data_IF_980805761317
#
_entry.id   IF_980805761317
#
_cell.length_a   1.000
_cell.length_b   1.000
_cell.length_c   1.000
_cell.angle_alpha   90.00
_cell.angle_beta   90.00
_cell.angle_gamma   90.00
#
_symmetry.space_group_name_H-M   'P 1'
#
loop_
_entity.id
_entity.type
_entity.pdbx_description
1 polymer ?
#
# COMPACT_ATOMS: atom_id res chain seq x y z
N UNK A 1 3.08 -20.60 -18.48
CA UNK A 1 4.21 -20.86 -16.95
C UNK A 1 3.69 -20.59 -15.71
N UNK A 2 4.11 -21.06 -14.98
CA UNK A 2 3.18 -21.51 -13.93
C UNK A 2 4.09 -20.51 -12.52
N UNK A 3 3.36 -19.56 -12.22
CA UNK A 3 3.83 -18.90 -10.69
C UNK A 3 3.42 -18.95 -9.44
N UNK A 4 3.64 -19.21 -8.89
CA UNK A 4 3.53 -19.12 -7.32
C UNK A 4 4.19 -18.22 -6.73
N UNK A 5 3.07 -17.69 -5.59
CA UNK A 5 3.40 -16.65 -4.76
C UNK A 5 3.10 -17.22 -3.35
N UNK A 6 4.50 -17.05 -2.76
CA UNK A 6 4.10 -17.12 -1.32
C UNK A 6 3.61 -15.97 -0.12
N UNK A 7 2.25 -15.87 0.17
CA UNK A 7 1.85 -15.04 0.95
C UNK A 7 1.68 -15.39 2.16
N UNK A 8 1.91 -15.25 3.49
CA UNK A 8 1.51 -15.63 4.98
C UNK A 8 0.27 -15.01 5.05
N UNK A 9 0.20 -14.25 4.49
CA UNK A 9 -1.40 -13.90 4.59
C UNK A 9 -2.17 -13.13 3.17
N UNK A 10 -3.26 -13.19 2.85
CA UNK A 10 -4.19 -13.80 2.11
C UNK A 10 -5.59 -13.17 1.85
N UNK A 11 -6.05 -12.82 0.77
CA UNK A 11 -7.41 -12.71 0.80
C UNK A 11 -8.33 -13.81 1.44
N UNK A 12 -9.43 -13.72 1.80
CA UNK A 12 -10.62 -12.58 2.62
C UNK A 12 -9.73 -11.39 3.55
N UNK A 13 -8.35 -11.35 4.31
CA UNK A 13 -7.66 -10.92 5.01
C UNK A 13 -7.29 -9.46 4.35
N UNK A 14 -7.79 -8.20 5.20
CA UNK A 14 -7.50 -7.12 4.59
C UNK A 14 -6.05 -6.61 4.31
N UNK A 15 -5.27 -6.16 3.47
CA UNK A 15 -4.20 -5.70 3.99
C UNK A 15 -3.06 -5.38 2.20
N UNK A 16 -2.12 -4.52 2.55
CA UNK A 16 -1.76 -4.48 1.58
C UNK A 16 -0.89 -4.95 0.19
N UNK A 17 -0.29 -6.08 0.72
CA UNK A 17 0.69 -7.27 0.87
C UNK A 17 -0.25 -8.45 0.02
N UNK A 18 -1.20 -8.52 0.77
CA UNK A 18 -2.76 -9.12 0.08
C UNK A 18 -2.88 -8.50 -1.14
N UNK A 19 -3.27 -7.99 -1.12
CA UNK A 19 -4.04 -6.84 -2.37
C UNK A 19 -2.57 -6.96 -3.42
N UNK A 20 -1.55 -6.85 -3.06
CA UNK A 20 -0.60 -6.97 -4.54
C UNK A 20 -0.45 -8.34 -5.31
N UNK A 21 -0.42 -8.99 -3.55
CA UNK A 21 -0.65 -10.59 -4.30
C UNK A 21 -1.44 -11.03 -5.57
N UNK A 22 -2.94 -10.33 -4.68
CA UNK A 22 -3.94 -10.80 -5.80
C UNK A 22 -3.60 -10.20 -7.21
N UNK A 23 -3.21 -8.65 -7.20
CA UNK A 23 -3.37 -8.17 -8.26
C UNK A 23 -2.18 -8.70 -9.50
N UNK A 24 -1.13 -8.91 -8.71
CA UNK A 24 -0.13 -9.65 -10.06
C UNK A 24 -1.12 -11.10 -10.37
N UNK A 25 -1.19 -12.20 -9.21
CA UNK A 25 -1.36 -13.26 -9.73
C UNK A 25 -3.01 -13.39 -10.88
N UNK A 26 -3.60 -12.15 -10.13
CA UNK A 26 -4.89 -11.79 -11.30
C UNK A 26 -4.42 -11.65 -12.98
N UNK A 27 -3.60 -11.13 -13.24
CA UNK A 27 -2.67 -10.51 -14.25
C UNK A 27 -2.04 -11.63 -15.12
N UNK A 28 -1.23 -12.69 -14.32
CA UNK A 28 -0.65 -14.04 -14.90
C UNK A 28 -2.02 -14.61 -15.61
N UNK A 29 -2.45 -14.73 -14.55
CA UNK A 29 -3.88 -15.69 -14.95
C UNK A 29 -4.63 -15.07 -16.06
N UNK A 30 -4.73 -13.83 -16.40
CA UNK A 30 -5.45 -12.85 -17.49
C UNK A 30 -4.31 -12.96 -18.71
N UNK A 31 -2.76 -13.63 -18.46
CA UNK A 31 -2.28 -13.60 -19.67
C UNK A 31 -2.00 -14.86 -20.12
N UNK A 32 -2.87 -16.12 -19.47
CA UNK A 32 -3.18 -17.51 -19.97
C UNK A 32 -1.87 -18.00 -19.23
N UNK A 33 -1.46 -17.77 -18.18
CA UNK A 33 -0.44 -18.11 -17.09
C UNK A 33 -1.19 -18.67 -15.44
N UNK A 34 -0.46 -19.70 -15.45
CA UNK A 34 -0.92 -20.13 -14.12
C UNK A 34 -0.42 -19.58 -13.15
N UNK A 35 -1.11 -19.30 -12.18
CA UNK A 35 -1.03 -18.42 -10.91
C UNK A 35 -1.64 -19.42 -9.36
N UNK A 36 -0.35 -19.62 -8.64
CA UNK A 36 -0.68 -20.40 -7.33
C UNK A 36 -0.55 -19.35 -6.67
N UNK A 37 -1.60 -19.18 -5.13
CA UNK A 37 -0.87 -18.49 -3.95
C UNK A 37 -0.91 -19.53 -3.29
N UNK A 38 0.38 -19.65 -2.21
CA UNK A 38 0.14 -20.27 -0.86
C UNK A 38 0.49 -19.39 0.50
N UNK A 39 -0.83 -19.53 1.06
CA UNK A 39 -0.62 -18.72 2.43
C UNK A 39 -1.04 -19.48 3.54
N UNK A 40 -1.47 -19.01 4.89
CA UNK A 40 -1.86 -19.40 6.10
C UNK A 40 -3.24 -20.05 5.77
N UNK A 41 -4.00 -21.00 6.55
CA UNK A 41 -5.10 -21.19 6.59
C UNK A 41 -6.13 -20.33 7.39
N UNK A 42 -6.89 -20.11 7.25
CA UNK A 42 -8.42 -19.24 7.57
C UNK A 42 -9.16 -20.31 8.55
N UNK A 43 -9.77 -20.01 9.59
CA UNK A 43 -11.33 -20.90 10.21
C UNK A 43 -12.36 -20.55 9.05
N UNK A 44 -12.96 -21.42 8.62
CA UNK A 44 -13.80 -21.02 7.98
C UNK A 44 -13.78 -21.95 6.06
N UNK A 45 -11.95 -21.61 5.61
CA UNK A 45 -12.02 -21.39 4.78
C UNK A 45 -11.68 -22.75 3.84
N UNK A 46 -12.05 -23.10 2.71
CA UNK A 46 -11.17 -24.74 2.29
C UNK A 46 -9.55 -24.78 2.31
N UNK A 47 -8.79 -26.22 2.67
CA UNK A 47 -7.42 -26.35 2.32
C UNK A 47 -6.75 -25.64 0.66
N UNK A 48 -7.99 -25.72 0.07
CA UNK A 48 -7.29 -25.62 -1.50
C UNK A 48 -8.95 -24.88 -1.90
N UNK A 49 -8.87 -23.85 -3.00
CA UNK A 49 -9.52 -23.62 -3.60
C UNK A 49 -9.10 -22.40 -5.16
N UNK A 50 -9.58 -22.32 -6.05
CA UNK A 50 -9.57 -21.49 -7.26
C UNK A 50 -10.62 -20.31 -7.06
N UNK A 51 -10.27 -18.97 -6.95
CA UNK A 51 -11.25 -17.78 -7.19
C UNK A 51 -11.68 -17.62 -8.73
N UNK A 52 -12.72 -16.86 -8.66
CA UNK A 52 -13.17 -16.58 -9.98
C UNK A 52 -12.48 -16.22 -11.10
N UNK A 53 -11.05 -15.56 -10.89
CA UNK A 53 -10.08 -15.31 -11.75
C UNK A 53 -8.58 -16.58 -11.88
N UNK A 54 -9.54 -17.46 -11.35
CA UNK A 54 -8.43 -19.00 -11.60
C UNK A 54 -7.30 -19.37 -11.05
N UNK A 55 -7.17 -17.98 -9.89
CA UNK A 55 -6.12 -18.36 -8.81
C UNK A 55 -6.35 -19.47 -8.25
N UNK A 56 -5.34 -20.94 -7.93
CA UNK A 56 -5.34 -21.47 -7.12
C UNK A 56 -4.73 -21.27 -6.13
N UNK A 57 -5.59 -21.19 -5.24
CA UNK A 57 -5.12 -20.93 -3.53
C UNK A 57 -4.46 -22.09 -2.70
N UNK A 58 -3.64 -22.56 -1.96
CA UNK A 58 -3.50 -22.96 -1.21
C UNK A 58 -3.12 -22.61 0.13
N UNK A 59 -4.25 -23.11 1.40
CA UNK A 59 -3.72 -22.80 2.64
C UNK A 59 -3.24 -23.82 3.75
N UNK A 60 -2.31 -23.49 4.04
CA UNK A 60 -1.32 -24.62 4.58
C UNK A 60 -1.31 -24.20 6.55
N UNK A 61 -1.80 -24.88 6.97
CA UNK A 61 -1.95 -25.09 8.46
C UNK A 61 -0.99 -24.00 9.41
N UNK A 62 -1.53 -23.27 10.20
CA UNK A 62 -0.86 -22.17 10.71
C UNK A 62 -1.04 -22.17 12.09
N UNK A 63 -0.43 -21.30 12.91
CA UNK A 63 -0.92 -21.12 14.21
C UNK A 63 -1.42 -19.41 13.99
N UNK A 64 -2.09 -19.23 14.35
CA UNK A 64 -2.10 -17.57 15.15
C UNK A 64 -1.67 -16.87 15.87
N UNK A 65 -0.56 -16.06 16.01
CA UNK A 65 0.28 -15.41 16.99
C UNK A 65 -0.11 -14.13 16.43
N UNK A 66 0.00 -12.69 17.51
CA UNK A 66 -0.23 -11.65 17.61
C UNK A 66 -1.48 -11.54 17.05
N UNK A 67 -2.82 -11.95 17.67
CA UNK A 67 -4.05 -11.92 16.64
C UNK A 67 -4.12 -12.74 15.13
N UNK A 68 -3.21 -12.94 15.12
CA UNK A 68 -3.11 -13.38 13.20
C UNK A 68 -2.40 -12.68 12.64
N UNK A 69 -2.36 -11.97 12.95
CA UNK A 69 -1.12 -10.81 12.36
C UNK A 69 0.21 -11.73 11.95
N UNK A 70 0.37 -12.88 12.60
CA UNK A 70 1.49 -13.24 12.19
C UNK A 70 1.39 -14.94 12.31
N UNK A 71 1.25 -15.39 11.61
CA UNK A 71 0.71 -16.90 11.22
C UNK A 71 2.07 -17.46 11.40
N UNK A 72 2.12 -18.38 11.81
CA UNK A 72 3.41 -19.62 11.98
C UNK A 72 3.20 -20.53 11.43
N UNK A 73 3.64 -21.12 10.78
CA UNK A 73 3.35 -22.80 10.24
C UNK A 73 3.74 -23.77 10.83
N UNK A 74 2.65 -24.36 10.81
CA UNK A 74 2.91 -25.55 11.62
C UNK A 74 3.79 -26.68 11.42
N UNK A 75 4.72 -27.48 11.93
CA UNK A 75 5.73 -28.39 11.06
C UNK A 75 5.19 -29.64 10.29
N UNK A 76 4.04 -30.14 10.81
CA UNK A 76 3.34 -30.94 10.01
C UNK A 76 2.66 -30.46 8.97
N UNK A 77 2.72 -29.05 8.38
CA UNK A 77 2.13 -28.39 7.03
C UNK A 77 2.63 -29.57 6.22
N UNK A 78 1.28 -30.55 5.39
CA UNK A 78 1.70 -30.68 4.46
C UNK A 78 1.38 -30.20 3.41
N UNK A 79 2.19 -30.31 2.27
CA UNK A 79 1.96 -29.15 0.84
C UNK A 79 2.49 -30.05 -0.35
N UNK A 80 2.47 -31.94 -0.13
CA UNK A 80 2.55 -32.39 -1.92
C UNK A 80 1.88 -31.75 -2.78
N UNK A 81 0.79 -31.72 -2.56
CA UNK A 81 0.19 -31.49 -4.20
C UNK A 81 0.47 -30.19 -4.60
N UNK A 82 0.41 -29.02 -3.64
CA UNK A 82 1.78 -28.24 -4.10
C UNK A 82 3.01 -28.49 -4.88
N UNK A 83 3.36 -29.03 -4.10
CA UNK A 83 5.12 -29.63 -5.21
C UNK A 83 5.05 -30.62 -6.00
N UNK A 84 3.69 -31.01 -6.16
CA UNK A 84 3.40 -32.08 -7.34
C UNK A 84 3.13 -31.25 -8.80
N UNK A 85 2.93 -30.18 -8.39
CA UNK A 85 2.80 -29.14 -9.43
C UNK A 85 3.88 -28.89 -10.24
N UNK A 86 3.92 -28.09 -11.75
CA UNK A 86 5.42 -27.93 -11.61
C UNK A 86 5.26 -26.45 -11.80
N UNK A 87 6.45 -26.00 -10.61
CA UNK A 87 6.12 -24.39 -10.77
C UNK A 87 7.56 -23.67 -11.35
N UNK A 88 7.56 -23.14 -12.36
CA UNK A 88 8.29 -22.37 -13.32
C UNK A 88 9.07 -21.62 -12.36
N UNK A 89 8.48 -20.38 -11.75
CA UNK A 89 8.82 -19.41 -10.93
C UNK A 89 8.21 -19.02 -9.36
N UNK A 90 8.80 -18.61 -8.09
CA UNK A 90 7.98 -18.16 -7.19
C UNK A 90 8.70 -16.66 -6.84
N UNK A 91 7.40 -16.18 -6.12
CA UNK A 91 7.73 -14.90 -5.57
C UNK A 91 7.38 -14.81 -4.05
N UNK A 92 8.38 -14.38 -3.37
CA UNK A 92 8.05 -15.13 -1.75
C UNK A 92 8.07 -13.31 -1.07
N UNK A 93 6.69 -13.23 -0.86
CA UNK A 93 6.20 -12.10 0.11
C UNK A 93 6.64 -12.06 1.48
N UNK A 94 7.34 -10.85 1.73
CA UNK A 94 7.64 -10.01 3.16
C UNK A 94 9.02 -10.96 3.59
N UNK A 95 9.88 -10.50 3.97
CA UNK A 95 11.17 -11.70 4.39
C UNK A 95 11.15 -11.95 5.66
N UNK A 96 9.81 -11.83 6.34
CA UNK A 96 10.35 -12.03 7.89
C UNK A 96 9.19 -13.32 8.66
N UNK A 97 8.09 -13.84 8.05
CA UNK A 97 7.29 -14.75 8.15
C UNK A 97 7.85 -16.47 8.06
N UNK A 98 7.34 -17.07 8.59
CA UNK A 98 8.60 -18.47 9.27
C UNK A 98 7.73 -18.98 7.48
N UNK A 99 6.83 -19.36 6.93
CA UNK A 99 6.46 -19.31 5.58
C UNK A 99 7.49 -18.82 4.71
N UNK A 100 8.10 -17.75 4.60
CA UNK A 100 8.78 -17.24 3.72
C UNK A 100 10.36 -17.88 3.73
N UNK A 101 10.78 -18.02 5.07
CA UNK A 101 11.72 -18.89 5.49
C UNK A 101 11.62 -20.69 4.91
N UNK A 102 10.56 -20.96 5.14
CA UNK A 102 10.05 -21.93 4.38
C UNK A 102 10.00 -22.81 2.95
N UNK A 103 9.55 -21.31 2.31
CA UNK A 103 9.33 -21.23 0.76
C UNK A 103 10.88 -21.20 0.41
N UNK A 104 11.78 -19.80 0.67
CA UNK A 104 13.02 -20.07 0.37
C UNK A 104 13.35 -21.50 0.13
N UNK A 105 13.71 -22.11 1.09
CA UNK A 105 14.13 -23.47 1.81
C UNK A 105 13.74 -24.39 0.59
N UNK A 106 12.33 -24.82 0.34
CA UNK A 106 11.82 -25.61 -0.15
C UNK A 106 12.15 -25.16 -1.57
N UNK A 107 11.94 -24.06 -2.26
CA UNK A 107 12.47 -23.54 -3.77
C UNK A 107 13.89 -23.86 -4.01
N UNK A 108 14.98 -23.45 -3.26
CA UNK A 108 16.31 -23.63 -3.48
C UNK A 108 16.10 -25.23 -3.42
N UNK A 109 15.81 -26.29 -2.45
CA UNK A 109 15.96 -27.79 -2.39
C UNK A 109 15.44 -28.00 -4.24
N UNK A 110 14.31 -27.36 -4.79
CA UNK A 110 14.15 -28.50 -5.43
C UNK A 110 14.66 -27.62 -7.27
N UNK A 111 15.24 -26.68 -6.81
CA UNK A 111 15.98 -25.84 -8.25
C UNK A 111 14.89 -24.65 -8.62
N UNK A 112 13.79 -24.50 -8.11
CA UNK A 112 12.77 -23.74 -8.38
C UNK A 112 13.41 -22.28 -8.33
N UNK A 113 13.76 -21.36 -9.45
CA UNK A 113 14.04 -19.47 -9.50
C UNK A 113 12.72 -18.82 -8.26
N UNK A 114 13.34 -17.96 -7.80
CA UNK A 114 12.54 -17.34 -6.95
C UNK A 114 13.48 -16.06 -6.54
N UNK A 115 12.04 -15.05 -6.38
CA UNK A 115 13.02 -13.67 -5.78
C UNK A 115 11.59 -13.31 -4.79
N UNK A 116 12.55 -12.80 -3.71
CA UNK A 116 12.14 -12.14 -2.45
C UNK A 116 11.55 -10.47 -2.30
N UNK A 117 10.28 -10.16 -2.53
CA UNK A 117 9.93 -9.57 -2.25
C UNK A 117 9.16 -8.73 -0.94
N UNK A 118 10.07 -7.81 -0.49
CA UNK A 118 9.99 -6.76 0.77
C UNK A 118 8.93 -5.48 1.05
N UNK A 119 8.35 -5.26 1.70
CA UNK A 119 7.07 -4.51 1.86
C UNK A 119 7.11 -3.37 2.90
N UNK A 120 8.71 -3.80 3.81
CA UNK A 120 8.62 -2.96 5.01
C UNK A 120 9.68 -2.11 4.92
N UNK A 121 9.69 -0.71 5.73
CA UNK A 121 10.61 0.14 5.85
C UNK A 121 10.87 0.16 7.08
N UNK A 122 10.69 -0.42 8.28
CA UNK A 122 10.98 -0.92 9.63
C UNK A 122 10.70 -2.09 10.38
N UNK A 123 11.07 -2.45 11.26
CA UNK A 123 10.43 -3.44 12.10
C UNK A 123 9.39 -3.82 12.82
N UNK A 124 8.83 -4.62 12.47
CA UNK A 124 7.69 -5.06 13.01
C UNK A 124 7.27 -4.64 14.30
N UNK A 125 8.29 -5.07 15.13
CA UNK A 125 7.79 -4.91 17.15
C UNK A 125 9.09 -3.89 17.35
N UNK A 126 8.39 -2.87 17.81
CA UNK A 126 9.25 -1.96 18.31
C UNK A 126 8.79 -1.76 20.36
N UNK A 127 10.00 -1.09 20.93
CA UNK A 127 10.10 -1.15 22.35
C UNK A 127 10.47 -2.59 23.19
N UNK A 128 11.47 -2.32 23.97
CA UNK A 128 11.25 -3.16 25.20
C UNK A 128 11.77 -4.53 25.02
N UNK A 129 11.98 -5.08 25.87
CA UNK A 129 12.80 -6.38 25.55
C UNK A 129 11.65 -7.11 24.37
N UNK A 130 10.27 -7.53 24.44
CA UNK A 130 10.06 -7.95 22.92
C UNK A 130 10.09 -7.14 21.46
N UNK A 131 10.86 -5.92 21.19
CA UNK A 131 11.32 -5.06 20.34
C UNK A 131 12.53 -6.05 19.92
N UNK A 132 13.30 -5.91 21.11
CA UNK A 132 14.70 -6.65 20.77
C UNK A 132 14.53 -7.62 20.02
N UNK A 133 13.68 -8.76 20.79
CA UNK A 133 13.56 -10.13 20.33
C UNK A 133 13.34 -9.95 19.00
N UNK A 134 12.50 -9.67 18.59
CA UNK A 134 11.39 -9.40 17.22
C UNK A 134 12.30 -8.86 16.64
N UNK A 135 13.54 -7.54 16.63
CA UNK A 135 14.76 -7.17 15.33
C UNK A 135 15.34 -8.78 15.43
N UNK A 136 16.20 -9.56 16.43
CA UNK A 136 16.88 -10.81 16.44
C UNK A 136 16.71 -11.59 15.69
N UNK A 137 14.62 -11.91 15.47
CA UNK A 137 14.55 -12.59 15.14
C UNK A 137 14.43 -12.68 13.10
N UNK A 138 13.90 -10.92 13.19
CA UNK A 138 14.13 -10.71 11.46
C UNK A 138 15.35 -10.50 11.57
N UNK A 139 16.09 -10.58 11.69
CA UNK A 139 18.00 -10.72 11.07
C UNK A 139 18.35 -12.21 10.70
N UNK A 140 17.45 -12.80 11.86
CA UNK A 140 17.64 -14.44 11.49
C UNK A 140 17.13 -14.87 10.20
N UNK A 141 15.47 -14.43 10.12
CA UNK A 141 14.66 -14.72 9.19
C UNK A 141 15.63 -14.34 7.91
N UNK A 142 15.83 -13.13 7.89
CA UNK A 142 16.77 -12.08 6.77
C UNK A 142 17.99 -13.40 6.54
N UNK A 143 18.64 -13.57 7.46
CA UNK A 143 20.01 -14.64 6.99
C UNK A 143 19.69 -15.84 6.41
N UNK A 144 18.67 -16.51 7.03
CA UNK A 144 18.36 -17.56 6.55
C UNK A 144 17.55 -17.60 4.89
N UNK A 145 17.07 -16.75 4.51
CA UNK A 145 16.49 -17.11 3.41
C UNK A 145 17.82 -16.51 2.48
N UNK A 146 18.49 -15.01 2.98
CA UNK A 146 19.49 -15.01 2.07
C UNK A 146 20.65 -15.86 1.50
N UNK A 147 20.60 -16.83 2.62
CA UNK A 147 21.63 -17.83 2.35
C UNK A 147 20.57 -19.04 0.91
N UNK A 148 19.90 -18.55 0.72
CA UNK A 148 19.46 -19.69 -0.32
C UNK A 148 19.61 -19.22 -1.83
N UNK A 149 20.26 -17.59 -1.69
CA UNK A 149 20.79 -16.94 -2.83
C UNK A 149 19.64 -16.65 -4.14
N UNK A 150 18.80 -16.26 -3.74
CA UNK A 150 17.57 -15.61 -4.43
C UNK A 150 17.60 -14.10 -3.82
N UNK A 151 17.63 -13.36 -5.44
CA UNK A 151 17.35 -11.83 -5.43
C UNK A 151 16.18 -11.59 -4.07
N UNK A 152 16.48 -10.12 -3.93
CA UNK A 152 15.77 -9.37 -3.16
C UNK A 152 14.75 -7.85 -3.77
N UNK A 153 14.03 -7.71 -4.08
CA UNK A 153 13.22 -6.83 -4.34
C UNK A 153 12.34 -5.74 -3.32
N UNK A 154 12.49 -4.30 -2.85
CA UNK A 154 11.88 -3.76 -2.52
C UNK A 154 10.70 -3.10 -3.38
N UNK A 155 9.61 -2.87 -2.60
CA UNK A 155 8.59 -2.22 -2.85
C UNK A 155 8.56 -0.34 -3.39
N UNK A 156 9.66 -0.19 -2.76
CA UNK A 156 10.32 0.95 -2.71
C UNK A 156 12.00 1.28 -2.57
N UNK A 157 12.23 2.66 -3.38
CA UNK A 157 14.11 2.30 -2.92
C UNK A 157 14.33 2.56 -1.34
N UNK A 158 13.14 3.26 -0.55
CA UNK A 158 13.58 2.91 1.02
C UNK A 158 13.69 1.63 1.84
N UNK A 159 12.39 0.74 0.87
CA UNK A 159 12.39 -0.71 1.35
C UNK A 159 13.93 -1.25 0.91
N UNK A 160 14.47 -0.64 -0.38
CA UNK A 160 15.90 -1.39 -0.74
C UNK A 160 16.87 -0.54 0.31
N UNK A 161 16.60 0.28 0.20
CA UNK A 161 17.87 0.67 1.68
C UNK A 161 17.44 0.14 3.11
N UNK A 162 16.54 -0.26 3.28
CA UNK A 162 16.03 -0.55 4.52
C UNK A 162 16.30 -2.41 4.50
N UNK A 163 16.57 -2.48 3.41
CA UNK A 163 17.12 -4.11 3.32
C UNK A 163 18.58 -4.50 3.72
N UNK A 164 19.56 -3.24 3.32
CA UNK A 164 20.60 -2.98 3.41
C UNK A 164 21.01 -2.90 5.44
N UNK A 165 19.90 -2.76 5.83
CA UNK A 165 20.42 -2.41 7.56
C UNK A 165 20.69 -4.09 8.17
N UNK A 166 20.17 -5.31 7.02
CA UNK A 166 20.40 -6.56 6.93
C UNK A 166 21.56 -7.25 6.50
N UNK A 167 22.08 -6.30 5.39
CA UNK A 167 23.35 -6.71 4.56
C UNK A 167 23.09 -7.84 3.58
N UNK A 168 21.65 -6.58 2.98
CA UNK A 168 21.08 -7.44 1.70
C UNK A 168 21.29 -6.50 0.74
N UNK A 169 21.53 -6.48 -0.49
CA UNK A 169 21.70 -5.68 -1.68
C UNK A 169 20.55 -6.05 -2.04
N UNK A 170 19.74 -4.99 -2.65
CA UNK A 170 18.27 -5.33 -3.30
C UNK A 170 18.31 -5.24 -5.17
N UNK A 171 18.38 -6.46 -5.45
CA UNK A 171 18.04 -6.54 -7.04
C UNK A 171 17.23 -4.98 -7.72
N UNK A 172 16.34 -4.77 -7.18
CA UNK A 172 15.53 -3.32 -7.96
C UNK A 172 14.11 -3.18 -6.86
N UNK A 173 13.59 -2.41 -7.82
CA UNK A 173 12.19 -2.38 -7.00
C UNK A 173 10.90 -2.73 -7.69
N UNK A 174 10.06 -3.01 -7.52
CA UNK A 174 8.25 -4.11 -7.82
C UNK A 174 7.90 -3.22 -6.80
N UNK A 175 7.02 -1.64 -7.24
CA UNK A 175 6.60 -0.59 -6.43
C UNK A 175 4.85 -1.02 -6.68
N UNK A 176 4.77 -0.70 -5.44
CA UNK A 176 3.27 -1.10 -5.23
C UNK A 176 2.25 -0.01 -6.12
N UNK A 177 1.62 -0.39 -6.85
CA UNK A 177 0.56 0.48 -8.12
C UNK A 177 -0.73 0.35 -7.86
N UNK A 178 -1.45 0.78 -9.05
CA UNK A 178 -2.63 0.87 -8.90
C UNK A 178 -3.80 0.51 -10.23
N UNK A 179 -4.53 0.12 -10.65
CA UNK A 179 -5.51 -0.15 -11.72
C UNK A 179 -5.79 1.14 -12.01
N UNK A 180 -5.71 1.99 -12.83
CA UNK A 180 -5.87 3.83 -13.26
C UNK A 180 -7.46 3.74 -14.16
N UNK A 181 -8.08 2.40 -14.82
CA UNK A 181 -8.72 1.76 -15.36
C UNK A 181 -10.36 1.91 -14.21
N UNK A 182 -10.23 0.98 -13.50
CA UNK A 182 -10.44 0.45 -12.36
C UNK A 182 -11.10 1.74 -11.35
N UNK A 183 -10.26 2.86 -11.18
CA UNK A 183 -10.20 4.26 -10.70
C UNK A 183 -11.33 5.11 -11.47
N UNK A 184 -11.18 4.62 -12.67
CA UNK A 184 -11.83 5.45 -13.67
C UNK A 184 -13.40 5.48 -13.57
N UNK A 185 -13.63 3.57 -13.57
CA UNK A 185 -14.78 3.39 -13.67
C UNK A 185 -15.63 3.68 -12.14
N UNK A 186 -15.04 3.77 -10.79
CA UNK A 186 -14.95 4.18 -9.54
C UNK A 186 -15.86 5.78 -9.46
N UNK A 187 -14.94 6.08 -10.32
CA UNK A 187 -15.13 8.12 -10.14
C UNK A 187 -16.58 8.18 -10.88
N UNK A 188 -16.63 7.34 -11.75
CA UNK A 188 -17.76 7.45 -12.75
C UNK A 188 -19.15 6.71 -12.73
N UNK A 189 -19.36 6.04 -11.64
CA UNK A 189 -20.58 5.44 -11.10
C UNK A 189 -21.54 6.09 -11.03
N UNK A 190 -22.95 5.28 -11.48
CA UNK A 190 -23.74 6.01 -11.32
C UNK A 190 -24.28 6.71 -10.17
N UNK A 191 -23.82 5.65 -9.07
CA UNK A 191 -24.45 5.92 -7.45
C UNK A 191 -23.65 6.62 -7.00
N UNK A 192 -22.71 7.54 -7.49
CA UNK A 192 -21.64 8.21 -6.82
C UNK A 192 -21.84 9.16 -5.70
N UNK A 193 -21.22 9.27 -4.83
CA UNK A 193 -21.21 10.22 -3.76
C UNK A 193 -20.88 11.90 -3.99
N UNK A 194 -21.44 12.24 -4.17
CA UNK A 194 -20.98 13.94 -4.39
C UNK A 194 -20.35 14.51 -3.00
N UNK A 195 -19.52 14.59 -3.17
CA UNK A 195 -18.80 14.88 -1.77
C UNK A 195 -19.10 16.86 -1.77
N UNK A 196 -19.11 17.26 -2.74
CA UNK A 196 -18.94 18.40 -2.74
C UNK A 196 -20.79 19.06 -2.66
N UNK A 197 -21.37 18.17 -2.19
CA UNK A 197 -22.79 18.78 -1.89
C UNK A 197 -23.13 18.73 -0.64
N UNK A 198 -21.83 18.11 0.59
CA UNK A 198 -21.70 17.67 1.74
C UNK A 198 -20.84 18.98 2.22
N UNK A 199 -20.43 19.98 1.95
CA UNK A 199 -19.91 21.11 2.14
C UNK A 199 -20.32 22.29 1.90
N UNK A 200 -19.60 23.40 2.86
CA UNK A 200 -20.32 25.07 2.15
C UNK A 200 -19.97 25.23 0.94
N UNK A 201 -21.26 26.18 -0.02
CA UNK A 201 -21.13 26.24 -1.50
C UNK A 201 -19.96 27.35 -1.24
N UNK A 202 -18.92 26.89 -2.38
CA UNK A 202 -18.17 28.07 -3.18
C UNK A 202 -17.09 27.97 -2.23
N UNK A 203 -16.69 26.76 -1.39
CA UNK A 203 -15.07 26.10 -0.09
C UNK A 203 -14.58 25.40 -1.58
N UNK A 204 -13.33 25.28 -1.48
CA UNK A 204 -12.48 24.39 -2.08
C UNK A 204 -12.70 23.03 -1.24
N UNK A 205 -12.42 21.86 -2.03
CA UNK A 205 -12.48 20.30 -1.35
C UNK A 205 -10.66 20.13 -1.20
N UNK A 206 -10.43 19.64 0.36
CA UNK A 206 -9.17 19.25 0.64
C UNK A 206 -9.75 17.70 1.38
N UNK A 207 -9.05 16.92 0.60
CA UNK A 207 -9.27 15.51 0.82
C UNK A 207 -7.91 14.91 1.44
N UNK A 208 -8.32 14.24 3.11
CA UNK A 208 -7.38 13.05 3.77
C UNK A 208 -7.59 11.48 3.60
N UNK A 209 -7.27 10.94 3.38
CA UNK A 209 -7.24 9.35 3.50
C UNK A 209 -6.29 8.52 3.95
N UNK A 210 -6.57 7.69 4.96
CA UNK A 210 -5.34 7.43 5.87
C UNK A 210 -5.93 6.79 6.93
N UNK A 211 -5.15 6.04 8.20
CA UNK A 211 -5.21 5.51 9.30
C UNK A 211 -5.15 7.18 10.08
N UNK A 212 -6.26 7.37 11.51
CA UNK A 212 -5.99 8.84 11.88
C UNK A 212 -5.21 8.69 13.44
N UNK A 213 -3.67 8.29 13.06
CA UNK A 213 -3.10 8.39 14.37
C UNK A 213 -1.98 9.85 14.29
N UNK A 214 -1.42 10.49 15.15
CA UNK A 214 -0.50 11.07 15.03
C UNK A 214 0.10 11.47 14.22
N UNK A 215 0.96 10.73 13.70
CA UNK A 215 1.56 10.74 12.93
C UNK A 215 1.60 10.70 11.63
N UNK A 216 0.51 10.69 11.00
CA UNK A 216 -0.19 10.82 9.66
C UNK A 216 -0.92 12.59 9.70
N UNK A 217 -0.96 13.12 10.73
CA UNK A 217 -1.14 14.78 10.31
C UNK A 217 -2.60 15.09 9.85
N UNK A 218 -3.28 13.91 10.29
CA UNK A 218 -5.12 14.20 10.36
C UNK A 218 -5.59 15.63 11.03
N UNK A 219 -5.32 15.77 12.30
CA UNK A 219 -5.62 16.70 12.78
C UNK A 219 -4.98 18.33 12.74
N UNK A 220 -3.68 18.13 12.50
CA UNK A 220 -3.46 19.38 11.62
C UNK A 220 -3.85 19.93 10.76
N UNK A 221 -4.21 19.37 10.14
CA UNK A 221 -4.83 19.23 8.70
C UNK A 221 -5.88 19.84 8.85
N UNK A 222 -7.17 19.24 9.51
CA UNK A 222 -8.21 19.88 10.22
C UNK A 222 -8.26 20.92 10.82
N UNK A 223 -7.07 21.44 11.65
CA UNK A 223 -6.41 22.78 11.87
C UNK A 223 -6.38 24.04 11.20
N UNK A 224 -5.86 23.47 10.21
CA UNK A 224 -5.38 24.08 8.99
C UNK A 224 -6.59 24.66 8.35
N UNK A 225 -7.37 23.58 7.93
CA UNK A 225 -8.62 23.98 7.21
C UNK A 225 -9.41 25.22 7.64
N UNK A 226 -9.75 24.79 9.26
CA UNK A 226 -11.07 25.62 9.99
C UNK A 226 -9.97 26.92 9.88
N UNK A 227 -8.75 27.32 9.90
CA UNK A 227 -8.35 28.85 9.68
C UNK A 227 -8.48 29.39 8.04
N UNK A 228 -9.05 28.64 7.46
CA UNK A 228 -8.80 29.01 6.07
C UNK A 228 -10.55 28.99 5.51
N UNK A 229 -10.89 30.16 5.41
CA UNK A 229 -12.77 30.44 5.59
C UNK A 229 -13.11 29.37 3.91
N UNK A 230 -12.15 29.46 3.14
CA UNK A 230 -12.80 29.24 1.59
C UNK A 230 -12.00 27.61 1.34
N UNK A 231 -11.89 27.03 2.22
CA UNK A 231 -11.35 25.38 2.50
C UNK A 231 -12.60 24.77 2.75
N UNK A 232 -12.59 23.64 2.81
CA UNK A 232 -13.52 22.62 3.55
C UNK A 232 -12.81 21.13 3.12
N UNK A 233 -12.68 19.95 4.14
CA UNK A 233 -12.26 18.93 4.15
C UNK A 233 -13.26 17.51 4.48
N UNK A 234 -12.74 16.47 4.21
CA UNK A 234 -13.14 15.71 4.15
C UNK A 234 -11.83 14.60 4.18
N UNK A 235 -12.14 14.06 6.00
CA UNK A 235 -11.09 12.80 6.53
C UNK A 235 -11.70 11.48 6.20
N UNK A 236 -10.85 11.24 5.27
CA UNK A 236 -11.70 9.60 5.63
C UNK A 236 -10.57 8.35 6.23
N UNK A 237 -10.74 7.34 7.01
CA UNK A 237 -10.17 6.47 8.00
C UNK A 237 -10.75 6.03 9.19
N UNK A 238 -9.51 5.57 10.07
CA UNK A 238 -9.86 4.87 11.28
C UNK A 238 -8.89 5.11 12.44
N UNK A 239 -8.83 5.19 13.36
CA UNK A 239 -7.75 5.54 14.71
C UNK A 239 -8.24 5.82 15.28
N UNK A 240 -7.51 6.40 16.51
CA UNK A 240 -7.32 6.85 17.94
C UNK A 240 -8.30 8.39 17.63
N UNK A 241 -7.53 8.87 16.96
CA UNK A 241 -7.97 10.47 16.76
C UNK A 241 -9.35 10.38 15.88
N UNK A 242 -10.21 9.48 15.57
CA UNK A 242 -11.34 9.37 15.19
C UNK A 242 -12.40 10.74 15.38
N UNK A 243 -12.27 9.75 17.31
CA UNK A 243 -13.52 10.81 18.07
C UNK A 243 -13.23 12.09 18.27
N UNK A 244 -12.19 12.09 18.52
CA UNK A 244 -11.49 14.15 18.63
C UNK A 244 -11.64 14.66 17.09
N UNK A 245 -11.27 14.28 15.86
CA UNK A 245 -11.97 14.45 14.77
C UNK A 245 -13.05 14.96 14.33
N UNK A 246 -14.17 13.85 14.91
CA UNK A 246 -15.64 14.42 14.53
C UNK A 246 -16.24 15.03 15.45
N UNK A 247 -15.70 15.23 16.75
CA UNK A 247 -16.16 16.70 17.89
C UNK A 247 -15.89 17.67 16.92
N UNK A 248 -14.17 18.20 16.26
CA UNK A 248 -14.24 19.33 15.80
C UNK A 248 -14.78 19.32 14.50
N UNK A 249 -15.03 18.20 13.62
CA UNK A 249 -16.21 18.46 12.54
C UNK A 249 -17.55 18.86 13.14
N UNK A 250 -18.44 18.59 14.13
CA UNK A 250 -19.50 19.07 14.29
C UNK A 250 -19.69 20.74 14.92
N UNK A 251 -17.99 21.15 15.25
CA UNK A 251 -18.01 22.28 15.24
C UNK A 251 -17.65 23.20 14.45
N UNK A 252 -17.46 22.13 13.01
CA UNK A 252 -16.34 23.51 12.37
C UNK A 252 -17.83 24.00 11.35
N UNK A 253 -18.85 24.15 11.56
CA UNK A 253 -20.07 24.56 10.45
C UNK A 253 -20.23 23.98 9.45
N UNK A 254 -19.71 22.81 9.11
CA UNK A 254 -19.82 22.19 7.86
C UNK A 254 -18.65 22.11 6.89
N UNK A 255 -17.65 22.41 7.20
CA UNK A 255 -16.47 22.40 6.53
C UNK A 255 -15.52 21.34 7.03
N UNK A 256 -15.54 21.11 7.74
CA UNK A 256 -14.83 19.56 8.43
C UNK A 256 -15.97 18.36 8.31
N UNK A 257 -15.55 17.35 7.51
CA UNK A 257 -16.06 15.61 7.88
C UNK A 257 -15.21 14.93 7.77
N UNK A 258 -15.23 13.78 9.04
CA UNK A 258 -15.04 12.61 9.51
C UNK A 258 -15.77 11.25 9.64
N UNK A 259 -16.37 11.14 8.37
CA UNK A 259 -17.35 10.18 8.34
C UNK A 259 -17.16 8.97 8.42
N UNK A 260 -15.74 8.31 9.03
CA UNK A 260 -14.76 7.22 9.46
C UNK A 260 -14.53 6.53 8.25
N UNK A 261 -14.09 5.00 8.22
CA UNK A 261 -13.63 4.52 7.28
C UNK A 261 -14.84 4.24 5.83
N UNK A 262 -14.41 4.36 4.54
CA UNK A 262 -15.20 4.85 3.61
C UNK A 262 -14.80 3.21 2.82
N UNK A 263 -16.11 2.85 1.94
CA UNK A 263 -15.58 1.92 0.79
C UNK A 263 -14.18 2.37 -0.09
N UNK A 264 -14.13 1.41 -1.18
CA UNK A 264 -13.00 2.65 -1.57
C UNK A 264 -13.24 3.38 -2.85
N UNK A 265 -14.53 2.63 -3.51
CA UNK A 265 -14.96 3.49 -4.63
C UNK A 265 -15.62 4.62 -4.10
N UNK A 266 -16.05 5.16 -2.89
CA UNK A 266 -16.03 6.57 -2.56
C UNK A 266 -14.94 7.20 -2.04
N UNK A 267 -13.98 6.23 -1.83
CA UNK A 267 -12.77 7.01 -0.95
C UNK A 267 -12.26 7.19 -2.99
N UNK A 268 -12.53 6.51 -3.87
CA UNK A 268 -11.63 7.36 -5.81
C UNK A 268 -12.87 7.93 -6.16
N UNK A 269 -13.98 8.31 -5.59
CA UNK A 269 -15.00 9.49 -5.99
C UNK A 269 -14.53 10.46 -4.97
N UNK A 270 -14.07 10.49 -3.41
CA UNK A 270 -13.64 12.01 -3.20
C UNK A 270 -12.14 12.49 -3.82
N UNK A 271 -11.56 11.14 -4.09
CA UNK A 271 -10.23 12.00 -4.56
C UNK A 271 -10.20 12.34 -5.95
N UNK A 272 -11.60 12.08 -6.83
CA UNK A 272 -11.63 12.87 -8.23
C UNK A 272 -12.13 14.00 -8.17
N UNK A 273 -12.80 14.16 -6.68
CA UNK A 273 -13.55 15.43 -7.05
C UNK A 273 -12.93 16.60 -5.93
N UNK A 274 -11.82 16.14 -5.41
CA UNK A 274 -11.26 17.16 -4.25
C UNK A 274 -10.31 17.80 -5.23
N UNK A 275 -10.15 19.18 -4.67
CA UNK A 275 -9.34 20.10 -5.39
C UNK A 275 -8.03 20.29 -4.67
N UNK A 276 -7.79 19.23 -3.92
CA UNK A 276 -6.50 18.74 -3.47
C UNK A 276 -6.53 17.50 -2.37
N UNK A 277 -5.26 16.39 -2.33
CA UNK A 277 -5.18 15.59 -1.40
C UNK A 277 -4.24 15.99 -0.67
N UNK A 278 -3.86 15.68 0.34
CA UNK A 278 -3.40 16.34 1.69
C UNK A 278 -2.83 15.07 2.49
N UNK A 279 -1.51 14.78 2.19
CA UNK A 279 -1.00 13.57 2.94
C UNK A 279 0.44 14.58 4.10
N UNK A 280 0.19 15.28 5.27
CA UNK A 280 0.90 15.89 6.04
C UNK A 280 1.41 14.44 7.05
N UNK A 281 1.99 13.31 6.21
CA UNK A 281 2.53 12.59 7.45
C UNK A 281 4.31 12.46 8.01
N UNK A 282 4.14 12.23 8.94
CA UNK A 282 5.58 11.74 9.15
C UNK A 282 6.13 10.54 9.73
N UNK A 283 4.81 9.57 9.29
CA UNK A 283 4.58 8.40 9.76
C UNK A 283 5.98 7.62 8.34
N UNK A 284 6.81 6.65 8.78
CA UNK A 284 7.39 5.89 7.60
C UNK A 284 6.99 5.00 7.04
N UNK A 285 6.59 5.44 5.89
CA UNK A 285 5.35 4.13 4.93
C UNK A 285 6.77 3.84 3.81
N UNK A 286 6.14 2.69 3.31
CA UNK A 286 7.11 1.95 2.19
C UNK A 286 6.86 2.48 1.33
N UNK A 287 5.36 2.62 1.07
CA UNK A 287 4.40 3.54 -0.62
C UNK A 287 3.17 3.50 -0.18
N UNK A 288 2.93 4.82 0.07
CA UNK A 288 1.59 5.25 0.22
C UNK A 288 0.53 5.13 -0.78
N UNK A 289 -0.26 4.08 -0.98
CA UNK A 289 -1.42 3.25 -1.87
C UNK A 289 -2.48 4.94 -2.87
N UNK A 290 -2.75 5.61 -1.41
CA UNK A 290 -3.51 6.68 -1.24
C UNK A 290 -2.79 7.52 -2.47
N UNK A 291 -1.95 8.14 -2.35
CA UNK A 291 -0.81 8.88 -3.00
C UNK A 291 -0.95 8.53 -4.65
N UNK A 292 -0.82 6.87 -4.83
CA UNK A 292 -0.96 6.95 -6.63
C UNK A 292 -2.45 7.01 -6.64
N UNK A 293 -3.81 6.85 -5.62
CA UNK A 293 -5.03 6.81 -6.69
C UNK A 293 -5.38 8.50 -6.04
N UNK A 294 -4.49 9.11 -5.73
CA UNK A 294 -4.74 10.55 -5.99
C UNK A 294 -4.39 11.53 -7.23
N UNK A 295 -2.86 10.49 -7.65
CA UNK A 295 -2.07 10.81 -8.85
C UNK A 295 -2.98 10.09 -9.67
N UNK A 296 -3.51 9.18 -9.89
CA UNK A 296 -3.92 8.54 -10.67
C UNK A 296 -5.84 9.39 -11.29
N UNK A 297 -6.21 9.65 -10.05
CA UNK A 297 -7.62 10.83 -10.13
C UNK A 297 -7.07 11.90 -10.82
N UNK A 298 -5.76 12.26 -10.71
CA UNK A 298 -5.85 13.96 -11.08
C UNK A 298 -5.74 14.93 -10.25
N UNK A 299 -6.10 14.29 -9.12
CA UNK A 299 -5.96 15.68 -8.03
C UNK A 299 -4.74 15.73 -7.60
N UNK A 300 -4.24 17.81 -7.18
CA UNK A 300 -3.47 17.93 -6.80
C UNK A 300 -2.85 17.58 -5.34
N UNK A 301 -1.81 17.34 -5.12
CA UNK A 301 -1.26 16.91 -4.03
C UNK A 301 0.09 17.35 -3.36
N UNK A 302 -0.55 17.68 -1.87
CA UNK A 302 0.04 18.35 -0.95
C UNK A 302 0.87 17.50 0.27
N UNK A 303 2.01 17.44 0.12
CA UNK A 303 2.71 16.21 0.95
C UNK A 303 4.28 16.49 1.32
N UNK A 304 4.19 15.63 2.61
CA UNK A 304 5.86 15.79 3.49
C UNK A 304 6.42 14.95 2.70
N UNK A 305 8.12 14.85 2.31
CA UNK A 305 8.83 14.25 1.78
C UNK A 305 8.65 13.11 2.74
N UNK A 306 8.28 12.12 2.51
CA UNK A 306 8.40 10.51 2.93
C UNK A 306 8.68 9.35 2.31
N UNK A 307 8.96 8.41 2.73
CA UNK A 307 9.36 7.28 1.55
C UNK A 307 8.55 7.10 1.01
N UNK A 308 8.71 6.67 -0.67
CA UNK A 308 8.10 6.53 -1.58
C UNK A 308 7.38 7.64 -2.03
N UNK A 309 7.35 8.82 -1.32
CA UNK A 309 7.09 10.43 -2.28
C UNK A 309 7.97 10.68 -3.32
N UNK A 310 9.27 10.53 -2.84
CA UNK A 310 10.25 10.59 -3.86
C UNK A 310 9.81 10.24 -5.37
N UNK A 311 9.51 8.82 -5.42
CA UNK A 311 9.23 7.79 -6.63
C UNK A 311 8.03 8.23 -7.44
N UNK A 312 7.34 8.86 -6.86
CA UNK A 312 5.99 9.27 -7.51
C UNK A 312 6.05 10.43 -8.15
N UNK A 313 6.85 11.45 -7.35
CA UNK A 313 6.76 13.19 -7.61
C UNK A 313 8.00 12.97 -7.66
N UNK A 314 9.21 12.71 -8.42
CA UNK A 314 10.95 13.30 -8.14
C UNK A 314 11.00 14.18 -9.12
N UNK A 315 10.72 15.28 -9.84
CA UNK A 315 10.71 16.36 -9.98
C UNK A 315 10.54 17.55 -9.48
N UNK A 316 10.13 17.43 -7.86
CA UNK A 316 9.58 18.07 -6.66
C UNK A 316 9.02 19.61 -7.02
N UNK A 317 8.67 19.40 -8.10
CA UNK A 317 7.59 20.15 -9.71
C UNK A 317 6.37 19.77 -9.35
N UNK A 318 6.02 18.05 -9.01
CA UNK A 318 4.94 17.05 -9.27
C UNK A 318 4.16 17.23 -8.52
N UNK A 319 4.20 17.97 -7.07
CA UNK A 319 3.54 18.14 -5.60
C UNK A 319 4.07 19.32 -5.25
N UNK A 320 3.10 19.95 -4.39
CA UNK A 320 3.60 20.84 -3.43
C UNK A 320 3.75 20.50 -2.07
N UNK A 321 5.55 20.24 -1.81
CA UNK A 321 5.99 19.08 -0.79
C UNK A 321 5.62 20.61 0.56
N UNK A 322 5.75 19.93 1.10
CA UNK A 322 5.80 20.79 2.88
C UNK A 322 6.71 20.59 3.98
N UNK A 323 6.99 21.87 4.37
CA UNK A 323 8.64 21.81 4.63
C UNK A 323 8.57 20.90 6.19
N UNK A 324 6.99 21.07 7.19
CA UNK A 324 6.90 20.56 8.28
C UNK A 324 5.31 19.59 7.95
N UNK A 325 4.28 19.15 9.29
CA UNK A 325 3.55 18.47 9.05
C UNK A 325 2.35 19.57 10.07
N UNK A 326 2.59 20.80 10.63
CA UNK A 326 1.92 21.77 11.62
C UNK A 326 0.85 22.02 10.62
N UNK A 327 -0.06 22.74 11.15
CA UNK A 327 -1.32 23.42 10.74
C UNK A 327 -1.06 24.33 9.68
N UNK A 328 0.44 25.32 10.27
CA UNK A 328 0.46 27.00 9.66
C UNK A 328 1.08 26.45 8.07
N UNK A 329 1.79 25.73 8.02
CA UNK A 329 2.79 25.18 6.73
C UNK A 329 1.68 24.42 5.81
N UNK A 330 0.99 23.44 6.63
CA UNK A 330 -0.15 23.18 5.69
C UNK A 330 -1.24 24.03 4.80
N UNK A 331 -1.34 24.89 5.88
CA UNK A 331 -2.73 26.45 5.89
C UNK A 331 -1.59 27.08 4.39
N UNK A 332 -0.41 27.30 4.16
CA UNK A 332 0.25 28.02 3.65
C UNK A 332 0.23 27.49 1.90
N UNK A 333 0.50 25.76 1.97
CA UNK A 333 0.45 25.00 0.99
C UNK A 333 -0.77 25.09 0.59
N UNK A 334 -1.93 25.30 1.06
CA UNK A 334 -3.57 24.92 0.83
C UNK A 334 -3.91 26.60 0.31
N UNK A 335 -3.36 27.43 0.78
CA UNK A 335 -3.13 28.99 -0.11
C UNK A 335 -2.64 29.10 -1.48
N UNK A 336 -1.43 28.59 -1.28
CA UNK A 336 -0.63 28.48 -2.61
C UNK A 336 -1.14 28.07 -3.26
N UNK A 337 -2.51 26.39 -3.59
CA UNK A 337 -2.44 25.43 -4.20
C UNK A 337 -3.65 26.50 -4.66
N UNK A 338 -4.53 27.37 -3.75
CA UNK A 338 -5.68 28.06 -4.36
C UNK A 338 -5.54 29.23 -5.22
N UNK A 339 -4.18 29.67 -4.82
CA UNK A 339 -3.57 31.24 -5.75
C UNK A 339 -3.10 30.45 -6.92
N UNK A 340 -2.81 29.50 -7.71
CA UNK A 340 -2.54 29.00 -9.06
C UNK A 340 -3.27 28.06 -8.89
N UNK A 341 -4.28 27.92 -9.45
CA UNK A 341 -4.86 26.67 -10.09
C UNK A 341 -4.26 25.45 -11.29
N UNK A 342 -3.81 26.62 -12.34
CA UNK A 342 -3.15 26.21 -13.50
C UNK A 342 -2.07 25.54 -13.27
N UNK A 343 -1.15 25.79 -11.92
CA UNK A 343 0.02 25.30 -11.20
C UNK A 343 -0.21 23.94 -11.00
N UNK A 344 -1.39 23.85 -9.92
CA UNK A 344 -2.13 23.14 -9.36
C UNK A 344 -2.31 21.81 -10.30
N UNK A 345 -3.07 22.15 -11.33
CA UNK A 345 -3.47 21.64 -12.75
C UNK A 345 -2.02 20.76 -13.05
N UNK A 346 -1.12 21.77 -13.55
CA UNK A 346 0.26 21.24 -14.35
C UNK A 346 1.16 19.76 -13.39
N UNK A 347 0.84 20.24 -11.75
CA UNK A 347 1.85 19.52 -10.98
C UNK A 347 0.99 17.80 -10.96
N UNK A 348 -0.65 18.26 -11.19
CA UNK A 348 -1.22 16.52 -11.19
C UNK A 348 -1.12 15.78 -11.98
N UNK A 349 -1.08 16.76 -13.28
CA UNK A 349 -0.58 16.32 -14.33
C UNK A 349 0.59 15.21 -14.80
N UNK A 350 1.49 15.79 -14.14
CA UNK A 350 3.09 15.15 -14.54
C UNK A 350 3.16 14.26 -13.52
N UNK A 351 2.35 14.61 -12.19
CA UNK A 351 2.33 13.05 -10.98
C UNK A 351 1.12 11.55 -11.71
N UNK A 352 0.64 12.33 -12.16
CA UNK A 352 -0.51 10.95 -13.05
C UNK A 352 0.51 10.49 -14.13
N UNK A 353 1.04 11.57 -15.12
CA UNK A 353 2.27 10.78 -16.23
C UNK A 353 3.13 9.97 -15.25
N UNK A 354 3.85 10.12 -14.33
CA UNK A 354 4.72 9.44 -13.73
C UNK A 354 3.98 7.67 -13.21
N UNK A 355 2.72 8.26 -12.46
CA UNK A 355 2.13 7.31 -12.29
C UNK A 355 1.87 5.88 -13.60
N UNK A 356 1.48 6.60 -14.37
CA UNK A 356 0.98 5.98 -15.76
C UNK A 356 2.10 5.08 -16.13
N UNK A 357 3.37 5.54 -16.04
CA UNK A 357 4.49 5.09 -16.80
C UNK A 357 5.11 3.81 -15.98
N UNK A 358 4.67 4.20 -14.56
CA UNK A 358 5.53 3.02 -13.59
C UNK A 358 5.31 2.46 -12.37
N UNK A 359 3.66 3.10 -12.08
CA UNK A 359 3.17 2.72 -10.74
C UNK A 359 1.39 2.15 -11.42
N UNK A 360 1.24 1.68 -12.34
CA UNK A 360 0.65 0.42 -13.22
C UNK A 360 0.46 -1.03 -12.74
N UNK A 361 -0.38 -2.00 -12.49
CA UNK A 361 0.00 -3.04 -12.02
C UNK A 361 0.04 -3.63 -13.40
N UNK A 362 -0.03 -3.27 -14.84
CA UNK A 362 0.43 -3.47 -16.05
C UNK A 362 1.73 -3.53 -15.67
N UNK A 363 2.78 -2.36 -15.46
CA UNK A 363 3.91 -2.02 -15.35
C UNK A 363 4.46 -3.05 -14.50
N UNK A 364 4.40 -2.95 -13.44
CA UNK A 364 4.79 -3.95 -12.16
C UNK A 364 4.86 -5.30 -12.67
N UNK A 365 3.21 -5.89 -13.31
CA UNK A 365 3.20 -7.20 -13.95
C UNK A 365 5.04 -7.18 -15.57
N UNK A 366 4.98 -6.37 -15.73
CA UNK A 366 5.28 -6.56 -17.34
C UNK A 366 7.46 -6.34 -16.77
N UNK A 367 7.15 -5.70 -15.74
CA UNK A 367 8.92 -5.73 -15.09
C UNK A 367 9.40 -7.15 -14.42
N UNK A 368 7.93 -7.78 -13.40
CA UNK A 368 7.94 -8.71 -13.13
C UNK A 368 8.24 -9.96 -14.08
N UNK A 369 7.62 -10.00 -15.51
CA UNK A 369 7.56 -11.00 -16.10
C UNK A 369 9.59 -10.85 -16.70
N UNK A 370 9.69 -9.67 -17.13
CA UNK A 370 11.21 -9.74 -17.34
C UNK A 370 11.99 -9.79 -16.58
N UNK A 371 11.76 -10.27 -14.85
CA UNK A 371 13.07 -11.05 -14.21
C UNK A 371 12.52 -12.37 -14.05
N UNK A 372 11.56 -12.38 -14.73
CA UNK A 372 11.37 -14.32 -14.53
C UNK A 372 11.58 -15.18 -15.98
N UNK A 373 12.05 -14.16 -17.04
CA UNK A 373 12.26 -14.63 -18.55
C UNK A 373 13.90 -14.89 -18.35
#
# INVERSE_FOLDING_TARGET
MTICFFSAQYLPTPGGVERYTWNLARRFTAAGHRALVVTAALPGLPARETDEYGIEIYRLPSFPVMGGRFPVLKPWANAADLWAQKIDFAVIQTRMYTQSIWAAQQCRRRGIPALVLDHSTGYMMHGGLPGWLGQRYEHFACRRIARCGFDFYGVSADTCRWLQTFGIQAAGTLPNAVDPDELAQAACAENRVDWRKNIPAGTRLAAFVGRLIPEKGALPLAQAVLSLPDWSLVIAGTGPQLDELQQLAQQSGGRVAAPGALPHAQIVQLLSQADCYCLPTLYAEGFPTTLLEAAACGCPIVCTHTAGTGELLPGGDDALFLPGADAADIAAALQKTAADPAAAKARSQRAKQTLLGRFTWQAVYEKLRSIVN
#
